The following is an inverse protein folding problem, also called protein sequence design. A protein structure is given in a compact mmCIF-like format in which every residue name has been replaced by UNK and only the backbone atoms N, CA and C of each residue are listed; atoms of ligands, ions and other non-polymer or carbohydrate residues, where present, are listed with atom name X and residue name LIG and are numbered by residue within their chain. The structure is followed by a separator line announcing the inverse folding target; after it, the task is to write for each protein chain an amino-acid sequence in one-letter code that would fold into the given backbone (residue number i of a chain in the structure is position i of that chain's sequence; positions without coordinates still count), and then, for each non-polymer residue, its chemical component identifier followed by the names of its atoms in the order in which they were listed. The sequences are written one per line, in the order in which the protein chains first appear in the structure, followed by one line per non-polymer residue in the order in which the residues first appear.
data_IF_625127900822
#
_entry.id   IF_625127900822
#
_cell.length_a   1.000
_cell.length_b   1.000
_cell.length_c   1.000
_cell.angle_alpha   90.00
_cell.angle_beta   90.00
_cell.angle_gamma   90.00
#
_symmetry.space_group_name_H-M   'P 1'
#
loop_
_entity.id
_entity.type
_entity.pdbx_description
1 polymer ?
#
# COMPACT_ATOMS: atom_id res chain seq x y z
N UNK A 1 32.42 -42.06 -43.09
CA UNK A 1 32.08 -40.46 -43.02
C UNK A 1 31.21 -39.92 -43.45
N UNK A 2 30.06 -39.45 -42.57
CA UNK A 2 28.53 -38.93 -42.63
C UNK A 2 29.19 -37.51 -42.88
N UNK A 3 28.71 -36.71 -44.06
CA UNK A 3 29.16 -35.59 -44.36
C UNK A 3 28.28 -34.65 -43.25
N UNK A 4 28.82 -33.99 -42.60
CA UNK A 4 28.53 -32.95 -41.58
C UNK A 4 27.40 -31.86 -42.42
N UNK A 5 25.92 -31.94 -41.95
CA UNK A 5 24.76 -30.90 -42.38
C UNK A 5 25.31 -29.26 -41.77
N UNK A 6 25.78 -28.31 -42.88
CA UNK A 6 25.60 -27.28 -42.40
C UNK A 6 24.45 -26.52 -42.57
N UNK A 7 23.65 -25.90 -41.01
CA UNK A 7 22.40 -25.58 -41.44
C UNK A 7 23.04 -24.60 -41.05
N UNK A 8 22.37 -23.64 -42.99
CA UNK A 8 22.42 -22.21 -42.48
C UNK A 8 21.31 -21.37 -41.94
N UNK A 9 21.00 -21.26 -40.32
CA UNK A 9 20.42 -20.72 -39.83
C UNK A 9 20.10 -19.14 -40.16
N UNK A 10 18.75 -18.82 -41.01
CA UNK A 10 18.41 -18.09 -41.34
C UNK A 10 17.90 -17.09 -39.84
N UNK A 11 18.71 -16.39 -39.15
CA UNK A 11 17.99 -15.67 -38.36
C UNK A 11 19.46 -14.96 -37.18
N UNK A 12 20.29 -15.07 -37.41
CA UNK A 12 21.66 -14.47 -36.60
C UNK A 12 21.29 -13.03 -36.02
N UNK A 13 20.43 -12.18 -36.89
CA UNK A 13 20.19 -10.60 -36.49
C UNK A 13 18.95 -10.72 -35.49
N UNK A 14 18.32 -11.61 -35.25
CA UNK A 14 17.01 -12.08 -34.22
C UNK A 14 17.48 -12.09 -33.05
N UNK A 15 18.16 -12.70 -32.95
CA UNK A 15 18.60 -13.07 -31.57
C UNK A 15 19.62 -12.07 -30.50
N UNK A 16 20.57 -11.09 -31.93
CA UNK A 16 21.21 -9.63 -31.25
C UNK A 16 20.24 -8.89 -31.10
N UNK A 17 18.98 -8.57 -31.65
CA UNK A 17 17.74 -7.68 -31.56
C UNK A 17 17.32 -8.09 -29.93
N UNK A 18 16.98 -9.39 -30.02
CA UNK A 18 16.18 -9.70 -28.88
C UNK A 18 17.22 -9.51 -27.54
N UNK A 19 17.72 -9.96 -27.74
CA UNK A 19 19.48 -9.45 -26.54
C UNK A 19 19.33 -7.96 -25.99
N UNK A 20 19.70 -7.08 -27.04
CA UNK A 20 19.70 -6.03 -27.00
C UNK A 20 18.42 -5.23 -26.35
N UNK A 21 16.33 -5.67 -26.57
CA UNK A 21 15.46 -5.58 -26.04
C UNK A 21 15.58 -6.02 -24.41
N UNK A 22 15.99 -7.32 -24.79
CA UNK A 22 15.78 -7.58 -22.85
C UNK A 22 17.15 -7.04 -22.14
N UNK A 23 18.22 -6.12 -22.54
CA UNK A 23 19.40 -5.39 -21.74
C UNK A 23 18.69 -4.16 -21.84
N UNK A 24 17.87 -3.39 -22.49
CA UNK A 24 17.43 -2.32 -22.37
C UNK A 24 16.09 -2.29 -20.79
N UNK A 25 15.42 -3.77 -20.85
CA UNK A 25 13.99 -3.91 -20.40
C UNK A 25 15.09 -4.46 -18.86
N UNK A 26 16.22 -4.72 -18.57
CA UNK A 26 16.98 -5.08 -17.66
C UNK A 26 17.25 -3.79 -17.06
N UNK A 27 18.00 -2.62 -17.79
CA UNK A 27 17.81 -1.38 -16.70
C UNK A 27 16.71 -0.70 -16.35
N UNK A 28 15.38 -0.70 -17.06
CA UNK A 28 14.46 -0.13 -16.92
C UNK A 28 13.96 -0.91 -15.61
N UNK A 29 13.98 -2.39 -15.32
CA UNK A 29 13.88 -2.99 -14.08
C UNK A 29 14.33 -2.63 -12.96
N UNK A 30 15.81 -2.25 -12.93
CA UNK A 30 16.88 -2.20 -12.32
C UNK A 30 16.66 -1.00 -11.53
N UNK A 31 15.94 0.32 -12.56
CA UNK A 31 15.45 1.64 -11.74
C UNK A 31 14.60 1.26 -11.27
N UNK A 32 13.44 0.92 -12.10
CA UNK A 32 12.19 1.14 -10.81
C UNK A 32 12.46 0.08 -9.62
N UNK A 33 13.11 -1.28 -9.91
CA UNK A 33 13.28 -1.97 -8.29
C UNK A 33 14.10 -2.06 -7.49
N UNK A 34 15.46 -1.12 -7.59
CA UNK A 34 16.72 -0.90 -6.76
C UNK A 34 16.71 0.83 -6.52
N UNK A 35 16.42 1.55 -7.51
CA UNK A 35 16.45 2.91 -8.11
C UNK A 35 14.99 4.07 -7.85
N UNK A 36 14.18 3.41 -7.40
CA UNK A 36 12.67 3.91 -7.66
C UNK A 36 12.83 5.74 -7.54
N UNK A 37 11.95 6.25 -8.86
CA UNK A 37 11.69 7.80 -8.61
C UNK A 37 10.94 8.37 -8.01
N UNK A 38 10.41 9.38 -7.58
CA UNK A 38 9.91 10.15 -6.76
C UNK A 38 8.14 9.26 -7.18
N UNK A 39 7.65 9.76 -8.44
CA UNK A 39 6.49 8.89 -8.97
C UNK A 39 6.27 7.95 -8.88
N UNK A 40 7.42 6.55 -8.44
CA UNK A 40 7.46 5.20 -8.08
C UNK A 40 6.80 5.06 -6.71
N UNK A 41 7.56 5.63 -5.57
CA UNK A 41 7.88 5.81 -4.39
C UNK A 41 6.52 6.25 -3.40
N UNK A 42 5.53 6.98 -4.43
CA UNK A 42 4.45 8.42 -4.12
C UNK A 42 3.08 7.05 -4.00
N UNK A 43 4.06 6.26 -5.39
CA UNK A 43 2.41 4.97 -5.36
C UNK A 43 3.24 3.62 -5.04
N UNK A 44 4.32 3.54 -4.28
CA UNK A 44 4.81 2.23 -3.85
C UNK A 44 5.53 2.22 -2.78
N UNK A 45 5.13 3.44 -1.41
CA UNK A 45 5.92 4.32 -0.91
C UNK A 45 6.78 2.89 0.16
N UNK A 46 7.51 2.88 0.59
CA UNK A 46 8.34 1.71 1.25
C UNK A 46 7.88 2.10 3.06
N UNK A 47 7.73 3.51 3.58
CA UNK A 47 7.22 3.66 4.71
C UNK A 47 6.40 4.52 4.48
N UNK A 48 5.50 3.96 5.53
CA UNK A 48 3.65 4.99 5.67
C UNK A 48 3.73 5.51 6.74
N UNK A 49 3.73 6.77 7.32
CA UNK A 49 3.06 6.97 9.00
C UNK A 49 1.75 7.44 8.88
N UNK A 50 1.43 6.72 9.90
CA UNK A 50 -0.07 6.77 10.71
C UNK A 50 0.22 8.00 11.29
N UNK A 51 -0.83 8.99 10.96
CA UNK A 51 -1.24 9.95 12.06
C UNK A 51 -2.43 10.17 12.47
N UNK A 52 -2.99 10.81 13.87
CA UNK A 52 -4.18 10.88 13.90
C UNK A 52 -4.75 12.73 13.50
N UNK A 53 -5.64 12.62 12.48
CA UNK A 53 -6.29 13.82 11.59
C UNK A 53 -6.75 14.78 13.06
N UNK A 54 -6.93 13.86 14.28
CA UNK A 54 -7.67 15.07 15.30
C UNK A 54 -6.70 14.89 16.26
N UNK A 55 -6.73 16.15 17.28
CA UNK A 55 -5.79 15.98 18.82
C UNK A 55 -6.39 15.46 19.18
N UNK A 56 -6.26 14.33 20.69
CA UNK A 56 -6.36 13.67 21.57
C UNK A 56 -5.49 13.04 22.28
N UNK A 57 -6.19 12.34 23.54
CA UNK A 57 -5.41 11.63 24.77
C UNK A 57 -5.55 9.91 24.04
N UNK A 58 -4.22 9.28 23.72
CA UNK A 58 -4.37 7.85 23.11
C UNK A 58 -4.63 7.23 24.47
N UNK A 59 -5.96 6.53 24.14
CA UNK A 59 -6.18 5.51 25.41
C UNK A 59 -6.31 3.69 25.36
N UNK A 60 -5.69 3.58 24.16
CA UNK A 60 -4.99 2.47 23.45
C UNK A 60 -4.07 1.82 22.34
N UNK A 61 -3.32 1.35 22.49
CA UNK A 61 -2.34 1.14 21.61
C UNK A 61 -2.40 -0.68 21.36
N UNK A 62 -2.86 -1.12 20.10
CA UNK A 62 -2.90 -2.38 20.13
C UNK A 62 -2.09 -3.16 18.92
N UNK A 63 -1.22 -2.47 18.88
CA UNK A 63 -0.18 -3.21 18.16
C UNK A 63 1.35 -2.93 18.63
N UNK A 64 2.41 -3.78 18.83
CA UNK A 64 3.73 -4.01 19.03
C UNK A 64 4.96 -3.45 17.66
N UNK A 65 5.71 -3.25 17.93
CA UNK A 65 6.89 -2.64 17.01
C UNK A 65 7.33 -4.48 16.36
N UNK A 66 7.53 -4.66 14.86
CA UNK A 66 7.65 -5.89 14.25
C UNK A 66 6.07 -6.93 14.09
N UNK A 67 5.20 -6.13 14.32
CA UNK A 67 3.54 -7.13 14.53
C UNK A 67 2.92 -6.79 13.12
N UNK A 68 2.75 -7.88 12.47
CA UNK A 68 1.76 -7.64 10.80
C UNK A 68 0.82 -7.05 11.44
N UNK A 69 0.10 -6.00 10.27
CA UNK A 69 -1.20 -5.73 10.46
C UNK A 69 -1.56 -5.51 8.56
N UNK A 70 -3.14 -5.33 9.64
CA UNK A 70 -4.27 -5.91 8.00
C UNK A 70 -5.06 -4.36 7.81
N UNK A 71 -5.20 -4.18 6.16
CA UNK A 71 -6.27 -3.00 6.13
C UNK A 71 -7.44 -3.00 7.09
N UNK A 72 -7.64 -1.91 7.19
CA UNK A 72 -8.87 -1.75 8.37
C UNK A 72 -8.56 -2.03 9.97
N UNK A 73 -7.15 -2.92 10.37
CA UNK A 73 -7.23 -3.08 11.51
C UNK A 73 -6.48 -2.07 12.22
N UNK A 74 -7.27 -1.61 13.87
CA UNK A 74 -7.56 -0.46 14.49
C UNK A 74 -6.01 -0.70 15.55
N UNK A 75 -4.71 0.23 14.94
CA UNK A 75 -3.84 0.20 15.51
C UNK A 75 -3.11 1.09 16.84
N UNK A 76 -4.34 2.30 16.77
CA UNK A 76 -4.34 3.06 17.65
C UNK A 76 -6.01 3.83 18.11
N UNK A 77 -6.36 4.14 19.67
CA UNK A 77 -7.61 5.02 19.59
C UNK A 77 -7.00 5.65 20.41
N UNK A 78 -8.01 7.37 20.11
CA UNK A 78 -7.88 8.43 21.46
C UNK A 78 -9.06 8.34 21.74
N UNK A 79 -9.12 8.79 23.30
CA UNK A 79 -10.16 9.40 24.01
C UNK A 79 -11.34 9.94 22.89
N UNK A 80 -12.37 9.06 22.96
CA UNK A 80 -13.83 9.76 21.45
C UNK A 80 -15.06 10.04 22.52
N UNK A 81 -14.82 10.24 24.34
CA UNK A 81 -16.03 10.49 25.46
C UNK A 81 -16.91 11.24 24.50
N UNK A 82 -16.72 12.09 23.54
CA UNK A 82 -17.66 13.53 23.55
C UNK A 82 -17.82 12.95 22.16
N UNK A 83 -17.58 12.35 21.43
CA UNK A 83 -18.16 11.63 20.08
C UNK A 83 -19.06 10.25 20.19
N UNK A 84 -18.41 9.82 21.19
CA UNK A 84 -19.39 8.55 21.48
C UNK A 84 -21.11 8.89 22.12
N UNK A 85 -20.84 10.43 22.71
CA UNK A 85 -21.92 10.92 23.42
C UNK A 85 -22.84 11.98 22.18
N UNK A 86 -22.03 12.60 21.47
CA UNK A 86 -22.60 12.82 20.13
C UNK A 86 -23.05 12.05 19.29
N UNK A 87 -22.58 10.59 19.25
CA UNK A 87 -23.23 9.29 18.31
C UNK A 87 -24.48 9.08 18.92
N UNK A 88 -24.50 8.62 20.59
CA UNK A 88 -25.60 8.14 21.32
C UNK A 88 -26.41 9.35 21.24
N UNK A 89 -26.46 10.73 21.15
CA UNK A 89 -27.70 11.66 20.89
C UNK A 89 -28.21 11.72 19.20
N UNK A 90 -27.33 11.80 18.30
CA UNK A 90 -27.62 11.56 17.49
C UNK A 90 -28.83 10.58 16.56
N UNK A 91 -28.19 8.83 17.38
CA UNK A 91 -28.56 7.69 16.96
C UNK A 91 -30.58 7.99 18.10
N UNK A 92 -30.47 8.55 19.34
CA UNK A 92 -31.89 8.71 19.90
C UNK A 92 -32.79 9.87 19.24
N UNK A 93 -32.04 11.03 18.40
CA UNK A 93 -32.71 11.58 17.53
C UNK A 93 -33.43 11.26 16.51
N UNK A 94 -32.43 10.32 15.73
CA UNK A 94 -32.90 9.49 14.72
C UNK A 94 -34.04 8.53 14.89
N UNK A 95 -33.81 7.45 16.13
CA UNK A 95 -34.82 6.74 16.50
C UNK A 95 -36.30 7.23 16.90
N UNK A 96 -36.37 8.18 17.15
CA UNK A 96 -37.82 9.17 17.31
C UNK A 96 -38.12 10.01 15.93
N UNK A 97 -37.53 10.21 15.01
CA UNK A 97 -38.04 10.71 14.34
C UNK A 97 -38.19 9.75 13.30
N UNK A 98 -37.64 8.28 13.23
CA UNK A 98 -38.08 6.93 12.57
C UNK A 98 -39.70 6.56 12.84
N UNK A 99 -39.95 6.75 13.95
CA UNK A 99 -41.37 6.41 14.78
C UNK A 99 -42.28 7.19 14.65
N UNK A 100 -42.29 8.69 14.31
CA UNK A 100 -43.18 9.57 14.26
C UNK A 100 -43.13 10.46 12.90
N UNK A 101 -41.86 10.68 12.29
CA UNK A 101 -41.42 11.95 11.45
C UNK A 101 -41.99 11.84 10.23
N UNK A 102 -42.03 12.58 9.09
CA UNK A 102 -41.88 12.54 7.94
C UNK A 102 -40.71 11.72 7.57
N UNK A 103 -40.55 11.34 6.31
CA UNK A 103 -39.35 11.06 5.08
C UNK A 103 -38.55 12.35 5.38
N UNK A 104 -38.77 13.74 4.89
CA UNK A 104 -37.73 14.34 4.97
C UNK A 104 -36.48 14.56 6.68
N UNK A 105 -37.71 14.56 7.25
CA UNK A 105 -36.86 14.54 8.83
C UNK A 105 -36.45 13.54 9.01
N UNK A 106 -36.83 12.03 8.61
CA UNK A 106 -35.89 11.14 8.42
C UNK A 106 -34.47 10.84 7.98
N UNK A 107 -34.74 11.27 6.54
CA UNK A 107 -33.28 11.96 5.80
C UNK A 107 -32.63 12.82 6.36
N UNK A 108 -32.69 14.06 6.90
CA UNK A 108 -31.98 14.82 7.88
C UNK A 108 -31.42 14.05 9.09
N UNK A 109 -31.52 13.69 9.78
CA UNK A 109 -31.30 12.52 11.22
C UNK A 109 -30.99 11.52 10.55
N UNK A 110 -30.89 10.74 9.62
CA UNK A 110 -29.27 9.99 8.80
C UNK A 110 -28.66 10.82 8.56
N UNK A 111 -28.63 11.85 8.55
CA UNK A 111 -27.23 12.72 7.93
C UNK A 111 -26.91 12.80 9.32
N UNK A 112 -27.48 13.18 10.22
CA UNK A 112 -26.63 13.83 11.21
C UNK A 112 -25.86 12.88 12.00
N UNK A 113 -26.73 11.46 11.99
CA UNK A 113 -26.23 10.31 12.71
C UNK A 113 -25.01 9.46 12.10
N UNK A 114 -24.51 10.07 10.30
CA UNK A 114 -23.60 9.59 9.48
C UNK A 114 -22.32 10.71 9.77
N UNK A 115 -22.75 11.38 9.88
CA UNK A 115 -21.96 12.64 10.48
C UNK A 115 -20.73 12.57 12.08
N UNK A 116 -21.88 12.27 12.93
CA UNK A 116 -21.59 12.03 14.13
C UNK A 116 -21.06 10.87 14.16
N UNK A 117 -21.11 9.55 13.53
CA UNK A 117 -20.16 8.32 13.25
C UNK A 117 -18.80 8.66 12.64
N UNK A 118 -18.95 9.10 11.53
CA UNK A 118 -17.89 9.98 10.55
C UNK A 118 -16.88 10.55 11.67
N UNK A 119 -17.28 11.28 12.59
CA UNK A 119 -16.51 12.05 13.38
C UNK A 119 -16.08 10.91 14.84
N UNK A 120 -16.19 9.74 14.85
CA UNK A 120 -16.08 9.03 16.06
C UNK A 120 -14.68 7.62 14.87
N UNK A 121 -15.19 7.46 14.31
CA UNK A 121 -14.25 6.97 13.25
C UNK A 121 -13.58 7.42 13.09
N UNK A 122 -12.97 8.91 13.00
CA UNK A 122 -11.76 9.41 12.76
C UNK A 122 -11.34 9.49 13.90
N UNK A 123 -11.11 8.99 15.18
CA UNK A 123 -10.61 9.06 16.39
C UNK A 123 -9.74 7.85 16.69
N UNK A 124 -10.18 6.70 15.70
CA UNK A 124 -9.60 5.65 15.73
C UNK A 124 -9.04 5.36 14.40
N UNK A 125 -7.28 4.94 14.49
CA UNK A 125 -6.19 5.02 13.63
C UNK A 125 -6.14 3.86 13.08
N UNK A 126 -6.59 3.58 11.79
CA UNK A 126 -6.83 2.14 10.93
C UNK A 126 -5.65 2.57 10.07
N UNK A 127 -5.22 0.80 9.92
CA UNK A 127 -4.48 0.42 8.47
C UNK A 127 -5.23 0.86 7.64
N UNK A 128 -4.21 1.39 6.34
CA UNK A 128 -5.36 1.41 5.14
C UNK A 128 -5.64 2.59 4.78
N UNK A 129 -6.81 3.78 6.04
CA UNK A 129 -7.53 5.06 5.68
C UNK A 129 -6.33 6.18 4.91
N UNK A 130 -4.95 6.17 5.48
CA UNK A 130 -4.01 6.74 4.94
C UNK A 130 -3.15 6.06 3.50
N UNK A 131 -3.27 4.89 3.30
CA UNK A 131 -2.86 4.26 2.23
C UNK A 131 -3.86 4.10 0.95
N UNK A 132 -3.86 4.79 -0.09
CA UNK A 132 -4.91 4.34 -1.14
C UNK A 132 -5.54 2.89 -0.88
N UNK A 133 -7.05 2.86 -1.06
CA UNK A 133 -7.58 1.57 -0.70
C UNK A 133 -7.38 0.05 -1.52
N UNK A 134 -6.43 0.46 -2.51
CA UNK A 134 -6.55 -1.09 -3.18
C UNK A 134 -5.36 -2.17 -3.31
N UNK A 135 -4.31 -1.15 -2.69
CA UNK A 135 -3.21 -1.82 -2.88
C UNK A 135 -2.27 -2.58 -1.36
N UNK A 136 -2.72 -2.13 -0.23
CA UNK A 136 -2.37 -2.83 1.00
C UNK A 136 -2.57 -4.56 1.07
N UNK A 137 -2.08 -5.24 1.05
CA UNK A 137 -2.29 -7.15 1.58
C UNK A 137 -2.09 -6.72 3.19
N UNK A 138 -0.82 -6.47 3.51
CA UNK A 138 -0.28 -6.66 5.02
C UNK A 138 0.86 -5.62 4.66
N UNK A 139 1.04 -5.22 6.26
CA UNK A 139 2.53 -4.24 6.32
C UNK A 139 3.21 -4.53 7.72
N UNK A 140 3.81 -4.51 8.01
CA UNK A 140 4.86 -4.87 9.52
C UNK A 140 4.92 -3.21 10.33
N UNK A 141 4.66 -3.49 11.59
CA UNK A 141 4.70 -2.24 12.32
C UNK A 141 6.66 -1.77 12.47
N UNK A 142 7.00 -0.21 12.06
CA UNK A 142 8.75 -0.21 12.11
C UNK A 142 8.45 -0.23 13.59
N UNK A 143 7.98 1.04 13.85
CA UNK A 143 8.00 1.95 15.22
C UNK A 143 6.87 2.26 15.29
N UNK A 144 6.39 2.53 16.67
CA UNK A 144 5.64 2.93 17.40
C UNK A 144 5.97 4.11 18.37
N UNK A 145 5.44 5.23 17.88
CA UNK A 145 5.71 6.49 18.31
C UNK A 145 5.01 6.60 19.65
N UNK A 146 3.63 6.25 19.92
CA UNK A 146 3.03 6.84 20.95
C UNK A 146 2.27 5.39 21.77
N UNK A 147 2.14 5.93 23.12
CA UNK A 147 1.93 5.36 24.06
C UNK A 147 0.50 5.86 25.06
N UNK A 148 -0.07 4.84 25.29
CA UNK A 148 -1.46 5.10 26.22
C UNK A 148 -1.41 6.37 27.14
N UNK A 149 -2.48 6.95 27.09
CA UNK A 149 -2.25 8.50 27.91
C UNK A 149 -1.56 9.80 27.17
N UNK A 150 -1.00 9.06 26.36
CA UNK A 150 0.10 10.06 25.38
C UNK A 150 -1.11 11.17 24.83
N UNK A 151 -0.30 12.49 24.65
CA UNK A 151 -1.12 13.76 24.21
C UNK A 151 -0.82 13.63 22.35
N UNK A 152 -1.68 13.68 22.06
CA UNK A 152 -1.22 13.65 19.84
C UNK A 152 -1.88 14.96 19.63
N UNK A 153 -1.57 15.55 18.58
CA UNK A 153 -1.67 16.72 17.88
C UNK A 153 -1.83 16.00 16.51
N UNK A 154 -2.87 16.76 15.58
CA UNK A 154 -3.11 16.49 14.65
C UNK A 154 -2.29 16.51 13.56
N UNK A 155 -1.70 15.74 12.33
CA UNK A 155 -0.81 14.87 11.61
C UNK A 155 0.73 14.68 12.19
N UNK A 156 0.19 14.15 14.12
CA UNK A 156 1.53 14.18 14.96
C UNK A 156 1.58 12.18 13.50
N UNK A 157 2.69 11.84 13.81
CA UNK A 157 3.35 10.25 13.35
C UNK A 157 2.81 9.81 14.57
N UNK A 158 2.02 8.40 14.98
CA UNK A 158 1.58 7.91 15.69
C UNK A 158 2.49 6.64 15.91
N UNK A 159 1.97 5.43 14.46
CA UNK A 159 2.74 4.55 13.92
C UNK A 159 3.54 4.76 12.38
N UNK A 160 4.56 4.27 12.40
CA UNK A 160 5.40 3.89 11.29
C UNK A 160 5.18 2.29 10.62
N UNK A 161 4.73 2.02 9.49
CA UNK A 161 4.72 0.68 9.30
C UNK A 161 5.06 0.56 7.71
N UNK A 162 5.46 -0.13 7.28
CA UNK A 162 6.11 -1.13 5.84
C UNK A 162 5.07 -1.88 5.16
N UNK A 163 4.60 -1.59 4.34
CA UNK A 163 4.03 -2.20 3.54
C UNK A 163 4.32 -3.34 2.78
N UNK A 164 3.83 -4.39 2.59
CA UNK A 164 4.14 -5.73 1.48
C UNK A 164 3.82 -5.29 0.38
N UNK A 165 4.71 -4.46 -0.50
CA UNK A 165 4.35 -4.69 -1.83
C UNK A 165 5.10 -5.75 -2.41
N UNK A 166 4.46 -6.29 -3.45
CA UNK A 166 4.86 -6.95 -4.57
C UNK A 166 5.60 -6.64 -5.80
N UNK A 167 5.77 -5.21 -5.90
CA UNK A 167 6.32 -4.50 -7.22
C UNK A 167 7.80 -4.39 -6.95
N UNK A 168 8.38 -4.13 -5.86
CA UNK A 168 9.71 -4.25 -6.03
C UNK A 168 10.53 -6.04 -6.06
N UNK A 169 9.71 -6.39 -4.77
CA UNK A 169 10.15 -7.83 -5.32
C UNK A 169 10.25 -8.50 -6.89
N UNK A 170 9.11 -8.22 -7.74
CA UNK A 170 8.78 -8.60 -8.96
C UNK A 170 9.46 -7.52 -9.68
N UNK A 171 10.38 -6.09 -9.96
CA UNK A 171 10.91 -5.93 -10.42
C UNK A 171 12.29 -6.14 -10.17
N UNK A 172 12.75 -6.30 -8.77
CA UNK A 172 14.44 -7.28 -8.75
C UNK A 172 14.46 -8.66 -9.35
N UNK A 173 13.40 -9.28 -9.15
CA UNK A 173 13.15 -11.07 -9.60
C UNK A 173 13.58 -11.08 -11.38
N UNK A 174 12.41 -9.60 -12.14
CA UNK A 174 12.72 -9.32 -13.43
C UNK A 174 13.90 -9.13 -14.24
N UNK A 175 14.75 -8.15 -13.20
CA UNK A 175 15.98 -7.74 -13.02
C UNK A 175 17.31 -8.81 -13.95
N UNK A 176 16.58 -9.91 -12.76
CA UNK A 176 17.56 -11.31 -12.70
C UNK A 176 17.38 -12.20 -14.13
N UNK A 177 16.04 -12.68 -14.55
CA UNK A 177 15.63 -12.86 -15.65
C UNK A 177 15.97 -12.19 -16.80
N UNK A 178 15.68 -11.00 -16.82
CA UNK A 178 15.87 -10.42 -18.39
C UNK A 178 17.46 -10.12 -18.33
N UNK A 179 18.37 -10.12 -17.20
CA UNK A 179 19.76 -10.04 -17.37
C UNK A 179 20.20 -11.70 -18.26
N UNK A 180 19.74 -12.51 -17.65
CA UNK A 180 19.96 -14.49 -17.92
C UNK A 180 19.70 -14.29 -19.45
N UNK A 181 18.69 -13.89 -19.98
CA UNK A 181 17.83 -14.18 -21.02
C UNK A 181 19.02 -13.40 -22.26
N UNK A 182 19.36 -12.26 -21.66
CA UNK A 182 20.41 -11.31 -22.21
C UNK A 182 21.63 -11.79 -22.37
N UNK A 183 22.80 -12.45 -21.51
CA UNK A 183 23.58 -13.45 -21.67
C UNK A 183 23.47 -14.71 -22.75
N UNK A 184 21.93 -15.53 -22.77
CA UNK A 184 21.55 -16.56 -23.30
C UNK A 184 21.67 -15.96 -24.71
N UNK A 185 20.80 -14.86 -25.02
CA UNK A 185 20.62 -15.02 -26.56
C UNK A 185 21.83 -14.04 -26.97
N UNK A 186 23.04 -13.09 -26.35
CA UNK A 186 23.95 -12.99 -26.76
C UNK A 186 24.93 -14.25 -27.11
N UNK A 187 25.10 -15.03 -26.15
CA UNK A 187 25.26 -16.56 -26.60
C UNK A 187 25.13 -17.21 -27.21
N UNK A 188 23.66 -16.97 -28.19
CA UNK A 188 23.41 -18.19 -29.20
C UNK A 188 23.67 -17.08 -30.73
N UNK A 189 23.63 -15.93 -30.33
CA UNK A 189 24.07 -14.57 -31.48
C UNK A 189 25.47 -15.00 -31.97
N UNK A 190 26.53 -15.27 -30.47
CA UNK A 190 27.71 -15.61 -31.10
C UNK A 190 28.13 -17.07 -31.83
N UNK A 191 27.51 -17.89 -31.14
CA UNK A 191 27.69 -19.42 -31.62
C UNK A 191 27.46 -19.62 -33.00
N UNK A 192 26.02 -18.55 -33.35
CA UNK A 192 25.58 -18.73 -34.63
C UNK A 192 26.23 -17.79 -35.83
N UNK A 193 27.27 -16.76 -35.55
CA UNK A 193 27.92 -16.15 -36.33
C UNK A 193 29.23 -16.64 -36.55
N UNK A 194 29.89 -17.69 -35.56
CA UNK A 194 31.27 -18.55 -35.66
C UNK A 194 30.90 -19.58 -37.03
#
# INVERSE_FOLDING_TARGET
MSPKKKYKIKGTKDFLIIAIACFIFCIWAIRDGWFPTEGVLKKHPQRVELSFERAGRVTEVQVEEGQEVRPGEVVAEIAATDLERAVFEAEKAYRRVREQGTEADQRKALGELREARAALEQAELKVGDQYGKNDLSVADVLEVKVREGYRVKPGETAVVIHPHDHFYPFNKSLTFLTGILFFVFMYLHWVANR
#
